data_IF_711310534988
#
_entry.id   IF_711310534988
#
_cell.length_a   1.000
_cell.length_b   1.000
_cell.length_c   1.000
_cell.angle_alpha   90.00
_cell.angle_beta   90.00
_cell.angle_gamma   90.00
#
_symmetry.space_group_name_H-M   'P 1'
#
loop_
_entity.id
_entity.type
_entity.pdbx_description
1 polymer ?
#
# COMPACT_ATOMS: atom_id res chain seq x y z
N UNK A 1 1.37 104.16 1.84
CA UNK A 1 2.58 104.78 1.70
C UNK A 1 3.59 103.57 1.40
N UNK A 2 4.59 103.91 0.41
CA UNK A 2 4.70 103.86 -0.80
C UNK A 2 5.64 102.62 -1.16
N UNK A 3 6.12 102.36 -1.63
CA UNK A 3 7.27 102.67 -3.70
C UNK A 3 6.92 101.30 -4.34
N UNK A 4 7.00 101.53 -5.47
CA UNK A 4 7.80 101.56 -6.72
C UNK A 4 8.40 100.75 -7.07
N UNK A 5 8.20 99.57 -8.21
CA UNK A 5 8.86 100.13 -9.56
C UNK A 5 10.16 99.09 -9.83
N UNK A 6 10.00 98.75 -10.61
CA UNK A 6 10.98 98.83 -11.87
C UNK A 6 10.91 97.39 -12.23
N UNK A 7 10.82 97.53 -13.69
CA UNK A 7 10.36 96.89 -15.23
C UNK A 7 12.49 96.45 -15.85
N UNK A 8 11.90 95.57 -15.74
CA UNK A 8 13.29 95.44 -17.19
C UNK A 8 12.86 93.44 -17.57
N UNK A 9 12.77 94.06 -19.11
CA UNK A 9 12.31 93.35 -20.27
C UNK A 9 13.71 92.27 -20.62
N UNK A 10 13.96 91.30 -20.64
CA UNK A 10 15.03 90.70 -21.57
C UNK A 10 14.52 89.12 -22.13
N UNK A 11 14.09 88.81 -23.51
CA UNK A 11 14.26 88.25 -24.31
C UNK A 11 14.77 86.88 -24.23
N UNK A 12 13.50 86.15 -24.79
CA UNK A 12 13.78 85.12 -25.83
C UNK A 12 14.90 83.82 -25.58
N UNK A 13 14.74 82.54 -25.34
CA UNK A 13 15.27 81.76 -26.43
C UNK A 13 14.33 80.42 -26.20
N UNK A 14 13.32 80.30 -27.34
CA UNK A 14 12.78 78.57 -27.12
C UNK A 14 13.44 77.41 -27.23
N UNK A 15 13.56 76.69 -26.78
CA UNK A 15 14.18 75.51 -26.52
C UNK A 15 12.90 74.28 -27.09
N UNK A 16 12.90 73.84 -28.09
CA UNK A 16 12.32 72.71 -27.96
C UNK A 16 12.64 71.78 -27.85
N UNK A 17 12.50 71.33 -27.19
CA UNK A 17 12.61 69.99 -26.08
C UNK A 17 11.61 68.66 -27.07
N UNK A 18 12.29 68.14 -27.69
CA UNK A 18 11.82 66.65 -28.38
C UNK A 18 11.85 65.68 -27.30
N UNK A 19 10.82 65.49 -26.73
CA UNK A 19 10.38 64.07 -25.72
C UNK A 19 10.42 63.01 -26.70
N UNK A 20 11.12 62.53 -26.71
CA UNK A 20 12.08 60.70 -27.35
C UNK A 20 10.72 59.59 -26.21
N UNK A 21 9.37 59.40 -26.75
CA UNK A 21 8.68 58.12 -26.01
C UNK A 21 9.24 57.02 -26.72
N UNK A 22 10.34 56.45 -25.88
CA UNK A 22 10.70 55.25 -25.69
C UNK A 22 9.69 54.31 -25.35
N UNK A 23 8.96 53.67 -26.70
CA UNK A 23 7.79 52.34 -26.24
C UNK A 23 8.93 51.38 -25.74
N UNK A 24 9.26 51.31 -24.48
CA UNK A 24 9.52 49.78 -24.19
C UNK A 24 9.08 48.37 -24.98
N UNK A 25 9.52 47.97 -25.65
CA UNK A 25 9.08 46.53 -25.82
C UNK A 25 9.36 45.17 -24.97
N UNK A 26 8.57 45.11 -23.68
CA UNK A 26 8.98 44.18 -23.31
C UNK A 26 8.33 42.86 -23.89
N UNK A 27 9.43 41.68 -24.00
CA UNK A 27 9.18 40.60 -24.68
C UNK A 27 8.34 39.77 -23.35
N UNK A 28 6.53 39.32 -23.95
CA UNK A 28 6.25 38.68 -23.06
C UNK A 28 6.57 37.15 -23.51
N UNK A 29 7.38 36.99 -22.09
CA UNK A 29 7.71 35.92 -21.56
C UNK A 29 6.34 34.50 -21.46
N UNK A 30 6.48 33.95 -22.85
CA UNK A 30 5.40 32.23 -22.78
C UNK A 30 6.24 31.50 -21.37
N UNK A 31 5.52 31.82 -20.74
CA UNK A 31 5.52 30.94 -19.57
C UNK A 31 4.60 29.58 -20.33
N UNK A 32 5.57 28.47 -20.81
CA UNK A 32 5.21 27.43 -21.10
C UNK A 32 4.48 26.78 -19.85
N UNK A 33 3.02 26.32 -20.15
CA UNK A 33 2.31 25.34 -19.25
C UNK A 33 3.12 24.07 -19.34
N UNK A 34 3.27 23.33 -17.94
CA UNK A 34 4.18 22.18 -17.75
C UNK A 34 3.32 21.05 -18.43
N UNK A 35 4.23 20.92 -18.95
CA UNK A 35 3.21 19.79 -20.42
C UNK A 35 2.61 18.75 -19.30
N UNK A 36 1.17 18.08 -19.37
CA UNK A 36 0.75 17.26 -18.42
C UNK A 36 1.76 16.10 -18.66
N UNK A 37 2.42 15.59 -17.44
CA UNK A 37 3.20 14.44 -17.59
C UNK A 37 2.57 13.05 -18.02
N UNK A 38 2.98 12.55 -19.31
CA UNK A 38 2.50 11.35 -19.86
C UNK A 38 2.53 10.37 -18.61
N UNK A 39 0.66 9.26 -18.63
CA UNK A 39 0.61 8.60 -17.85
C UNK A 39 1.71 7.46 -17.63
N UNK A 40 2.14 7.82 -16.47
CA UNK A 40 3.42 7.14 -16.10
C UNK A 40 2.17 5.28 -16.45
N UNK A 41 2.67 4.28 -17.10
CA UNK A 41 2.10 3.10 -17.30
C UNK A 41 3.18 2.37 -16.02
N UNK A 42 2.40 1.37 -15.12
CA UNK A 42 2.57 0.61 -13.76
C UNK A 42 3.79 0.18 -14.80
N UNK A 43 5.13 -0.54 -14.05
CA UNK A 43 6.00 -1.66 -14.34
C UNK A 43 5.61 -2.52 -13.83
N UNK A 44 5.51 -3.65 -15.14
CA UNK A 44 5.03 -5.26 -15.04
C UNK A 44 6.72 -5.88 -14.57
N UNK A 45 6.24 -6.85 -13.68
CA UNK A 45 6.76 -7.85 -13.11
C UNK A 45 6.72 -9.23 -13.14
N UNK A 46 7.39 -9.97 -13.74
CA UNK A 46 7.58 -11.27 -13.36
C UNK A 46 8.53 -12.00 -12.08
N UNK A 47 8.23 -13.20 -11.99
CA UNK A 47 8.74 -14.06 -10.81
C UNK A 47 10.12 -15.07 -11.35
N UNK A 48 10.71 -15.86 -10.93
CA UNK A 48 11.26 -16.72 -10.85
C UNK A 48 11.24 -17.25 -9.21
N UNK A 49 10.95 -18.53 -8.88
CA UNK A 49 10.94 -19.33 -7.44
C UNK A 49 11.93 -19.50 -7.04
N UNK A 50 12.89 -18.87 -5.76
CA UNK A 50 13.46 -19.05 -5.42
C UNK A 50 14.05 -20.51 -4.62
N UNK A 51 13.12 -20.55 -3.70
CA UNK A 51 12.52 -22.02 -2.71
C UNK A 51 11.31 -22.03 -3.16
N UNK A 52 10.63 -23.74 -2.43
CA UNK A 52 9.22 -23.83 -2.14
C UNK A 52 9.13 -24.62 -0.77
N UNK A 53 8.38 -24.06 0.06
CA UNK A 53 8.24 -24.55 1.47
C UNK A 53 7.02 -24.98 1.57
N UNK A 54 6.60 -25.90 2.46
CA UNK A 54 5.33 -26.97 2.88
C UNK A 54 4.27 -26.01 3.42
N UNK A 55 3.08 -26.17 2.82
CA UNK A 55 2.07 -24.85 3.65
C UNK A 55 0.65 -26.09 3.84
N UNK A 56 -0.03 -25.32 5.16
CA UNK A 56 -0.82 -26.59 5.40
C UNK A 56 -2.37 -25.89 4.50
N UNK A 57 -2.60 -27.50 3.53
CA UNK A 57 -3.96 -27.36 2.87
C UNK A 57 -5.38 -27.03 3.32
N UNK A 58 -5.48 -26.85 4.87
CA UNK A 58 -6.57 -26.38 5.69
C UNK A 58 -6.53 -24.69 5.81
N UNK A 59 -5.39 -24.00 5.45
CA UNK A 59 -5.20 -23.16 5.55
C UNK A 59 -6.12 -22.25 5.36
N UNK A 60 -7.07 -21.49 5.42
CA UNK A 60 -7.55 -20.54 4.03
C UNK A 60 -6.98 -18.98 5.12
N UNK A 61 -5.63 -19.10 3.95
CA UNK A 61 -5.01 -17.90 4.57
C UNK A 61 -5.35 -16.27 4.21
N UNK A 62 -5.35 -15.61 5.19
CA UNK A 62 -6.08 -13.99 4.95
C UNK A 62 -5.18 -12.78 5.43
N UNK A 63 -4.17 -13.63 5.76
CA UNK A 63 -2.63 -12.50 6.50
C UNK A 63 -1.74 -13.72 6.63
N UNK A 64 -0.57 -12.67 6.42
CA UNK A 64 0.84 -13.59 6.07
C UNK A 64 2.17 -12.09 6.43
N UNK A 65 2.52 -12.78 7.78
CA UNK A 65 3.88 -11.75 7.90
C UNK A 65 5.02 -12.78 8.20
N UNK A 66 6.39 -12.24 7.94
CA UNK A 66 7.44 -13.36 8.10
C UNK A 66 8.12 -12.43 9.16
N UNK A 67 8.64 -12.84 10.56
CA UNK A 67 9.80 -12.73 11.35
C UNK A 67 10.80 -14.25 11.29
N UNK A 68 11.93 -14.00 11.18
CA UNK A 68 13.18 -14.59 12.44
C UNK A 68 13.06 -15.89 11.85
N UNK A 69 12.62 -16.36 10.51
CA UNK A 69 12.39 -17.83 10.47
C UNK A 69 11.23 -18.32 10.82
N UNK A 70 10.13 -17.65 10.99
CA UNK A 70 8.71 -18.07 11.49
C UNK A 70 8.06 -17.39 10.29
N UNK A 71 6.19 -17.82 9.71
CA UNK A 71 5.74 -17.50 9.45
C UNK A 71 4.69 -17.07 10.50
N UNK A 72 3.59 -15.77 10.64
CA UNK A 72 2.71 -15.51 11.44
C UNK A 72 1.47 -15.88 10.18
N UNK A 73 0.47 -16.46 10.10
CA UNK A 73 -0.52 -16.17 9.49
C UNK A 73 -1.97 -16.58 10.81
N UNK A 74 -2.70 -15.39 9.47
CA UNK A 74 -4.15 -15.14 10.08
C UNK A 74 -5.24 -16.40 8.79
N UNK A 75 -5.66 -16.94 9.73
CA UNK A 75 -6.89 -17.84 8.73
C UNK A 75 -8.32 -17.37 8.83
N UNK A 76 -9.06 -17.40 8.09
CA UNK A 76 -10.65 -17.27 8.08
C UNK A 76 -11.24 -18.53 7.74
N UNK A 77 -12.40 -18.44 7.80
CA UNK A 77 -13.83 -19.27 8.17
C UNK A 77 -14.19 -19.54 9.52
N UNK A 78 -15.53 -19.25 9.50
CA UNK A 78 -16.00 -19.19 10.75
C UNK A 78 -16.12 -20.70 11.82
N UNK A 79 -15.54 -20.62 13.14
CA UNK A 79 -15.16 -21.79 14.04
C UNK A 79 -13.58 -22.38 13.22
N UNK A 80 -13.55 -21.57 12.29
CA UNK A 80 -11.81 -22.29 11.88
C UNK A 80 -10.69 -21.01 12.01
N UNK A 81 -11.03 -20.32 12.10
CA UNK A 81 -10.18 -19.11 12.40
C UNK A 81 -8.99 -19.28 13.70
N UNK A 82 -7.81 -18.77 12.64
CA UNK A 82 -6.56 -18.70 14.09
C UNK A 82 -5.96 -17.59 13.50
N UNK A 83 -4.82 -17.43 14.65
CA UNK A 83 -3.45 -16.33 14.65
C UNK A 83 -2.69 -18.17 14.39
N UNK A 84 -1.78 -18.36 13.92
CA UNK A 84 -0.56 -19.13 13.36
C UNK A 84 0.42 -18.43 13.69
N UNK A 85 1.69 -18.99 14.36
CA UNK A 85 3.01 -18.92 14.15
C UNK A 85 3.56 -20.42 13.63
N UNK A 86 3.93 -20.62 12.22
CA UNK A 86 4.74 -21.79 11.59
C UNK A 86 6.02 -21.43 11.20
N UNK A 87 6.88 -22.35 11.62
CA UNK A 87 8.18 -22.48 11.31
C UNK A 87 8.32 -22.63 9.61
N UNK A 88 8.92 -21.34 9.09
CA UNK A 88 8.86 -21.61 7.27
C UNK A 88 9.33 -22.81 6.69
N UNK A 89 10.34 -23.36 7.27
CA UNK A 89 11.14 -24.55 6.87
C UNK A 89 10.41 -25.60 6.95
N UNK A 90 9.47 -25.81 7.90
CA UNK A 90 8.55 -27.48 8.09
C UNK A 90 7.19 -27.05 7.90
N UNK A 91 7.07 -25.80 8.22
CA UNK A 91 5.52 -25.74 7.95
C UNK A 91 4.83 -26.07 9.42
N UNK A 92 5.63 -26.53 10.42
CA UNK A 92 5.22 -27.04 11.62
C UNK A 92 4.91 -25.70 12.42
N UNK A 93 3.62 -25.95 12.58
CA UNK A 93 2.69 -25.00 13.72
C UNK A 93 3.10 -25.18 14.96
N UNK A 94 4.01 -24.27 15.36
CA UNK A 94 4.59 -24.28 16.56
C UNK A 94 3.77 -23.01 17.81
N UNK A 95 2.78 -22.33 17.56
CA UNK A 95 1.89 -21.81 18.46
C UNK A 95 0.75 -21.36 17.50
N UNK A 96 -0.11 -21.35 18.32
CA UNK A 96 -1.77 -21.31 17.68
C UNK A 96 -2.59 -20.62 18.98
N UNK A 97 -3.77 -19.70 18.34
CA UNK A 97 -4.79 -19.15 19.28
C UNK A 97 -6.02 -19.18 18.04
N UNK A 98 -7.20 -19.59 18.46
CA UNK A 98 -7.94 -19.66 17.68
C UNK A 98 -9.23 -18.72 18.15
N UNK A 99 -9.72 -18.57 17.24
CA UNK A 99 -10.85 -16.96 17.19
C UNK A 99 -12.07 -17.93 17.97
N UNK A 100 -12.54 -16.96 18.80
CA UNK A 100 -14.42 -17.04 19.07
C UNK A 100 -14.70 -17.48 17.55
N UNK A 101 -16.24 -18.61 17.61
CA UNK A 101 -16.55 -19.28 16.33
C UNK A 101 -17.06 -18.83 15.79
N UNK A 102 -17.61 -17.91 15.79
CA UNK A 102 -18.97 -16.45 15.33
C UNK A 102 -18.13 -15.61 14.60
N UNK A 103 -16.43 -15.43 14.80
CA UNK A 103 -15.66 -14.77 14.55
C UNK A 103 -14.89 -15.36 12.85
N UNK A 104 -14.95 -14.24 11.49
CA UNK A 104 -13.69 -14.62 10.44
C UNK A 104 -13.12 -13.63 10.35
N UNK A 105 -11.68 -14.53 11.15
CA UNK A 105 -10.54 -14.22 10.67
C UNK A 105 -9.76 -13.47 9.79
N UNK A 106 -9.33 -12.53 9.80
CA UNK A 106 -8.74 -11.90 8.29
C UNK A 106 -6.94 -11.18 8.74
N UNK A 107 -7.13 -10.41 7.74
CA UNK A 107 -5.35 -9.92 7.53
C UNK A 107 -4.64 -9.57 9.14
N UNK A 108 -3.44 -10.24 8.90
CA UNK A 108 -2.48 -9.50 10.15
C UNK A 108 -1.00 -8.68 9.72
N UNK A 109 -0.96 -8.37 10.52
CA UNK A 109 0.44 -7.25 10.86
C UNK A 109 1.52 -7.80 12.03
N UNK A 110 3.16 -7.47 11.98
CA UNK A 110 3.52 -7.61 12.97
C UNK A 110 3.73 -6.33 13.35
N UNK A 111 3.51 -5.59 13.97
CA UNK A 111 3.93 -3.90 14.97
C UNK A 111 4.48 -4.31 16.31
N UNK A 112 6.25 -3.80 16.15
CA UNK A 112 6.35 -4.10 17.07
C UNK A 112 6.77 -5.38 17.49
N UNK A 113 6.63 -5.20 18.68
CA UNK A 113 6.53 -6.61 19.87
C UNK A 113 4.69 -7.50 19.92
N UNK A 114 4.15 -7.30 18.94
CA UNK A 114 2.97 -7.50 19.19
C UNK A 114 2.59 -7.73 17.27
N UNK A 115 1.46 -8.82 17.32
CA UNK A 115 0.72 -9.58 16.19
C UNK A 115 -0.87 -8.28 16.48
N UNK A 116 -0.88 -8.18 15.30
CA UNK A 116 -2.22 -7.28 15.07
C UNK A 116 -3.15 -8.47 13.85
N UNK A 117 -4.27 -8.54 14.43
CA UNK A 117 -5.54 -9.49 13.70
C UNK A 117 -6.85 -8.64 13.41
N UNK A 118 -7.18 -8.82 11.96
CA UNK A 118 -8.90 -8.35 11.51
C UNK A 118 -9.53 -9.02 12.17
N UNK A 119 -11.03 -8.93 11.74
CA UNK A 119 -12.13 -9.96 11.36
C UNK A 119 -12.90 -9.38 10.26
N UNK A 120 -13.58 -10.48 9.44
CA UNK A 120 -14.16 -9.88 8.19
C UNK A 120 -15.06 -8.60 8.42
N UNK A 121 -16.17 -8.57 8.95
CA UNK A 121 -17.79 -8.16 9.30
C UNK A 121 -17.77 -7.40 10.73
N UNK A 122 -16.88 -8.33 11.57
CA UNK A 122 -17.12 -8.24 12.99
C UNK A 122 -16.78 -6.75 13.72
N UNK A 123 -15.89 -5.97 12.90
CA UNK A 123 -15.52 -4.80 12.76
C UNK A 123 -14.63 -4.57 14.07
N UNK A 124 -14.00 -5.68 14.98
CA UNK A 124 -13.16 -5.66 15.45
C UNK A 124 -12.18 -6.24 15.48
N UNK A 125 -10.66 -5.73 15.98
CA UNK A 125 -9.06 -6.02 15.50
C UNK A 125 -9.02 -6.69 17.05
N UNK A 126 -8.01 -7.58 17.00
CA UNK A 126 -7.15 -8.27 18.06
C UNK A 126 -5.78 -7.41 18.08
N UNK A 127 -5.43 -7.18 19.24
CA UNK A 127 -3.87 -6.87 19.39
C UNK A 127 -3.28 -8.45 20.56
N UNK A 128 -2.35 -8.80 19.61
CA UNK A 128 -1.68 -9.99 20.68
C UNK A 128 -0.39 -9.63 21.12
N UNK A 129 0.33 -9.83 21.63
CA UNK A 129 1.74 -9.99 22.48
C UNK A 129 2.41 -11.40 21.57
N UNK A 130 3.45 -10.72 20.59
CA UNK A 130 3.93 -11.43 19.69
C UNK A 130 4.60 -12.94 20.20
N UNK A 131 5.10 -13.51 21.40
CA UNK A 131 5.79 -14.35 21.60
C UNK A 131 5.09 -15.02 22.11
N UNK A 132 3.74 -15.41 22.93
CA UNK A 132 3.15 -15.58 23.78
C UNK A 132 1.72 -15.86 23.60
N UNK A 133 1.32 -14.89 22.03
CA UNK A 133 -0.09 -14.95 21.48
C UNK A 133 -1.12 -15.14 22.96
N UNK A 134 -0.79 -14.12 23.94
CA UNK A 134 -2.32 -13.82 25.27
C UNK A 134 -2.20 -12.27 24.51
N UNK A 135 -3.83 -12.42 24.53
CA UNK A 135 -4.68 -11.41 24.04
C UNK A 135 -4.45 -10.11 24.99
N UNK A 136 -3.89 -9.01 24.39
CA UNK A 136 -3.19 -7.57 25.11
C UNK A 136 -4.73 -6.72 25.27
N UNK A 137 -5.17 -6.45 24.40
CA UNK A 137 -6.21 -5.86 23.87
C UNK A 137 -7.46 -6.11 22.32
N UNK A 138 -8.76 -5.44 22.53
CA UNK A 138 -9.26 -5.31 21.30
C UNK A 138 -9.63 -3.82 20.47
N UNK A 139 -10.00 -3.86 19.56
CA UNK A 139 -10.09 -2.18 19.24
C UNK A 139 -11.19 -2.58 17.89
N UNK A 140 -11.98 -1.44 17.71
CA UNK A 140 -13.33 -1.25 17.07
C UNK A 140 -12.66 -0.36 15.60
N UNK A 141 -13.34 -0.95 14.48
CA UNK A 141 -13.23 -0.13 13.26
C UNK A 141 -14.54 -0.43 12.65
N UNK A 142 -14.66 0.26 11.63
CA UNK A 142 -15.74 0.47 10.86
C UNK A 142 -15.73 -0.04 9.19
N UNK A 143 -16.70 -0.80 9.02
CA UNK A 143 -16.65 -1.68 8.13
C UNK A 143 -16.20 -3.35 8.21
N UNK A 144 -15.95 -3.69 6.82
CA UNK A 144 -15.33 -4.55 6.83
C UNK A 144 -13.56 -4.44 6.76
N UNK A 145 -12.81 -5.54 7.49
CA UNK A 145 -11.05 -5.53 7.55
C UNK A 145 -10.95 -6.66 6.24
N UNK A 146 -10.13 -6.67 5.45
CA UNK A 146 -9.75 -7.71 4.83
C UNK A 146 -7.87 -7.60 4.91
N UNK A 147 -7.37 -6.75 4.59
CA UNK A 147 -5.89 -7.33 4.51
C UNK A 147 -5.58 -5.60 5.58
N UNK A 148 -4.11 -6.56 6.21
CA UNK A 148 -3.31 -5.20 6.89
C UNK A 148 -2.17 -5.20 6.74
N UNK A 149 -1.78 -4.30 6.56
CA UNK A 149 0.10 -4.48 6.60
C UNK A 149 0.24 -2.59 7.54
N UNK A 150 1.78 -2.81 8.00
CA UNK A 150 2.63 -1.75 8.49
C UNK A 150 4.18 -1.07 7.89
N UNK A 151 4.43 0.06 7.98
CA UNK A 151 5.42 0.74 7.65
C UNK A 151 5.80 0.52 9.11
N UNK A 152 5.67 0.25 10.27
CA UNK A 152 6.15 0.39 11.48
C UNK A 152 5.56 1.60 12.24
N UNK A 153 4.69 2.38 11.86
CA UNK A 153 4.03 2.98 12.93
C UNK A 153 2.76 3.56 12.24
N UNK A 154 2.45 3.50 10.69
CA UNK A 154 1.10 3.50 10.29
C UNK A 154 0.26 2.04 10.18
N UNK A 155 -0.83 2.07 10.18
CA UNK A 155 -1.60 0.74 9.50
C UNK A 155 -2.28 0.42 8.30
N UNK A 156 -1.92 0.06 7.22
CA UNK A 156 -2.59 0.02 5.77
C UNK A 156 -4.18 -1.12 6.25
N UNK A 157 -5.10 -0.91 6.02
CA UNK A 157 -6.09 -1.48 6.12
C UNK A 157 -6.77 -1.43 4.75
N UNK A 158 -7.27 -2.85 4.08
CA UNK A 158 -7.96 -3.01 2.87
C UNK A 158 -9.12 -3.46 3.46
N UNK A 159 -10.20 -3.42 2.36
CA UNK A 159 -12.14 -3.73 2.49
C UNK A 159 -12.51 -4.70 1.00
N UNK A 160 -12.10 -4.56 0.47
CA UNK A 160 -12.34 -5.22 -0.85
C UNK A 160 -12.47 -3.70 -1.68
N UNK A 161 -12.28 -2.90 -1.02
CA UNK A 161 -12.54 -1.37 -2.26
C UNK A 161 -11.47 -0.92 -2.65
N UNK A 162 -11.43 0.05 -3.63
CA UNK A 162 -10.48 0.58 -4.14
C UNK A 162 -9.63 1.88 -2.94
N UNK A 163 -10.09 1.71 -2.03
CA UNK A 163 -9.27 2.57 -1.03
C UNK A 163 -8.71 1.66 0.14
N UNK A 164 -7.15 2.02 0.45
CA UNK A 164 -6.88 2.03 1.80
C UNK A 164 -6.94 2.81 3.09
N UNK A 165 -7.20 2.37 4.04
CA UNK A 165 -7.85 3.44 5.09
C UNK A 165 -5.85 2.78 5.65
N UNK A 166 -5.88 4.23 6.24
CA UNK A 166 -4.47 4.33 7.23
C UNK A 166 -4.94 4.89 8.73
N UNK A 167 -4.58 3.97 9.34
CA UNK A 167 -4.91 3.60 10.55
C UNK A 167 -3.53 4.32 11.23
N UNK A 168 -3.50 5.01 12.61
CA UNK A 168 -2.42 5.36 13.59
C UNK A 168 -2.33 3.75 14.60
N UNK A 169 -1.03 3.15 14.45
CA UNK A 169 -0.42 2.03 14.77
C UNK A 169 -0.61 1.85 16.42
N UNK A 170 -0.74 2.65 17.58
CA UNK A 170 -0.88 2.91 18.74
C UNK A 170 -2.44 3.19 19.16
N UNK A 171 -3.34 3.86 18.51
CA UNK A 171 -4.71 4.07 19.04
C UNK A 171 -5.77 3.77 17.71
N UNK A 172 -5.13 2.96 16.33
CA UNK A 172 -5.98 2.35 15.79
C UNK A 172 -7.25 3.45 15.09
N UNK A 173 -7.13 4.52 15.29
CA UNK A 173 -7.63 5.76 14.57
C UNK A 173 -7.22 6.04 13.44
N UNK A 174 -8.30 5.98 12.19
CA UNK A 174 -8.64 6.13 11.18
C UNK A 174 -7.73 7.60 10.30
N UNK A 175 -6.56 7.79 10.04
CA UNK A 175 -6.04 9.13 9.82
C UNK A 175 -6.36 9.78 8.61
N UNK A 176 -6.31 8.99 7.33
CA UNK A 176 -6.54 9.15 6.33
C UNK A 176 -7.04 8.03 5.07
N UNK A 177 -7.67 8.48 4.59
CA UNK A 177 -7.64 6.90 2.85
C UNK A 177 -6.81 7.45 1.83
N UNK A 178 -6.32 6.25 0.93
CA UNK A 178 -5.17 6.31 0.12
C UNK A 178 -6.43 5.86 -1.20
N UNK A 179 -6.82 6.41 -2.15
CA UNK A 179 -7.41 5.93 -3.28
C UNK A 179 -6.78 5.22 -4.36
N UNK A 180 -6.56 3.90 -4.23
CA UNK A 180 -6.09 3.20 -5.14
C UNK A 180 -6.47 3.73 -7.02
N UNK A 181 -5.39 3.76 -7.61
CA UNK A 181 -5.46 3.76 -8.98
C UNK A 181 -4.90 3.52 -9.79
N UNK A 182 -5.23 3.11 -11.50
CA UNK A 182 -4.46 3.33 -12.63
C UNK A 182 -4.71 4.13 -13.28
N UNK A 183 -3.51 5.37 -13.86
CA UNK A 183 -3.89 6.62 -14.08
C UNK A 183 -5.44 7.26 -13.60
N UNK A 184 -6.64 6.82 -14.35
CA UNK A 184 -7.37 7.39 -14.00
C UNK A 184 -8.60 6.26 -13.23
N UNK A 185 -8.13 5.19 -13.79
CA UNK A 185 -8.99 3.57 -13.64
C UNK A 185 -8.38 3.45 -12.11
N UNK A 186 -9.74 3.31 -11.24
CA UNK A 186 -9.95 2.90 -9.62
C UNK A 186 -9.56 1.14 -9.37
N UNK A 187 -8.69 0.99 -8.72
CA UNK A 187 -8.66 -0.68 -8.65
C UNK A 187 -9.08 -1.26 -7.34
N UNK A 188 -9.89 -2.10 -7.56
CA UNK A 188 -11.19 -2.58 -6.82
C UNK A 188 -10.11 -3.47 -6.48
N UNK A 189 -11.28 -4.54 -4.96
CA UNK A 189 -10.74 -5.93 -4.87
C UNK A 189 -9.35 -6.19 -3.97
N UNK A 190 -9.01 -4.69 -3.21
CA UNK A 190 -7.72 -5.05 -2.44
C UNK A 190 -8.28 -5.63 -1.21
N UNK A 191 -6.92 -6.78 -1.07
CA UNK A 191 -7.07 -8.08 -0.73
C UNK A 191 -5.74 -7.99 0.61
N UNK A 192 -5.29 -8.92 1.15
CA UNK A 192 -4.24 -9.15 1.48
C UNK A 192 -3.03 -8.34 1.39
N UNK A 193 -2.35 -7.35 2.14
CA UNK A 193 -1.29 -6.30 2.04
C UNK A 193 0.04 -6.73 2.82
N UNK A 194 1.04 -6.22 2.02
CA UNK A 194 1.96 -6.40 2.99
C UNK A 194 3.02 -5.15 2.28
N UNK A 195 3.54 -4.31 3.24
CA UNK A 195 4.78 -3.10 2.86
C UNK A 195 6.12 -3.94 2.92
N UNK A 196 5.98 -3.49 1.84
CA UNK A 196 7.64 -3.93 0.96
C UNK A 196 8.52 -2.22 0.65
N UNK A 197 9.20 -2.32 0.90
CA UNK A 197 10.51 -1.46 0.46
C UNK A 197 10.11 0.40 0.21
N UNK A 198 9.13 0.41 1.21
CA UNK A 198 8.17 1.71 0.95
C UNK A 198 7.23 1.61 0.02
N UNK A 199 6.68 0.36 -0.54
CA UNK A 199 5.18 0.40 -1.27
C UNK A 199 4.42 -0.29 -0.33
N UNK A 200 3.12 -0.35 -0.79
CA UNK A 200 2.12 -1.41 -0.21
C UNK A 200 1.38 -2.36 -1.08
N UNK A 201 2.10 -3.95 -0.82
CA UNK A 201 2.09 -4.89 -2.06
C UNK A 201 0.44 -5.01 -1.87
N UNK A 202 -0.60 -5.03 -2.74
CA UNK A 202 -1.58 -5.92 -2.39
C UNK A 202 -1.92 -7.19 -3.16
N UNK A 203 -2.64 -8.29 -2.90
CA UNK A 203 -3.16 -9.20 -3.69
C UNK A 203 -4.69 -8.70 -4.31
N UNK A 204 -4.71 -8.83 -5.18
CA UNK A 204 -6.56 -8.58 -5.58
C UNK A 204 -7.45 -10.38 -5.68
N UNK A 205 -8.17 -9.85 -4.83
CA UNK A 205 -8.71 -10.90 -4.98
C UNK A 205 -9.18 -12.01 -6.46
N UNK A 206 -9.77 -13.11 -6.60
CA UNK A 206 -9.58 -13.49 -7.76
C UNK A 206 -9.00 -13.49 -8.81
N UNK A 207 -7.30 -12.86 -8.54
CA UNK A 207 -6.80 -12.42 -9.41
C UNK A 207 -5.45 -12.83 -8.90
N UNK A 208 -4.71 -13.69 -10.39
CA UNK A 208 -2.92 -13.95 -9.98
C UNK A 208 -1.96 -12.87 -10.07
N UNK A 209 -2.65 -11.38 -9.82
CA UNK A 209 -1.86 -10.17 -9.75
C UNK A 209 -1.33 -9.66 -8.44
N UNK A 210 -0.74 -8.92 -8.20
CA UNK A 210 -0.71 -8.26 -6.86
C UNK A 210 0.01 -6.73 -7.27
N UNK A 211 -0.49 -5.73 -6.99
CA UNK A 211 -0.46 -4.58 -7.02
C UNK A 211 0.61 -3.90 -6.23
N UNK A 212 1.47 -3.23 -6.51
CA UNK A 212 2.64 -2.54 -5.62
C UNK A 212 2.39 -0.90 -5.70
N UNK A 213 1.88 -0.53 -5.03
CA UNK A 213 0.87 0.87 -4.62
C UNK A 213 1.58 2.15 -3.79
N UNK A 214 1.75 3.16 -4.65
CA UNK A 214 2.54 4.07 -3.66
C UNK A 214 1.72 4.55 -2.53
N UNK A 215 1.94 4.21 -1.59
CA UNK A 215 1.06 4.99 0.17
C UNK A 215 0.98 6.45 -0.11
N UNK A 216 1.63 7.28 -0.50
CA UNK A 216 1.35 8.69 -0.59
C UNK A 216 0.49 9.22 -1.58
N UNK A 217 0.61 8.09 -2.88
CA UNK A 217 -0.53 9.16 -3.98
C UNK A 217 -1.84 8.14 -4.52
N UNK A 218 -1.20 6.65 -3.96
CA UNK A 218 -3.02 5.67 -4.22
C UNK A 218 -2.37 5.16 -5.99
N UNK A 219 -1.47 5.61 -6.42
CA UNK A 219 -0.57 5.17 -7.68
C UNK A 219 -0.42 3.70 -8.02
N UNK A 220 -1.24 2.73 -8.95
CA UNK A 220 -0.20 1.38 -8.85
C UNK A 220 0.98 1.74 -9.88
N UNK A 221 2.43 1.73 -9.58
CA UNK A 221 3.36 1.87 -9.94
C UNK A 221 4.47 0.97 -10.36
N UNK A 222 3.42 -0.38 -10.15
CA UNK A 222 3.45 -1.56 -11.04
C UNK A 222 2.74 -2.76 -10.59
N UNK A 223 3.09 -3.95 -11.32
CA UNK A 223 1.89 -5.21 -11.29
C UNK A 223 2.90 -6.16 -11.13
N UNK A 224 2.57 -7.45 -10.43
CA UNK A 224 3.17 -8.67 -10.62
C UNK A 224 2.57 -9.53 -10.61
N UNK A 225 2.50 -10.26 -11.57
CA UNK A 225 2.37 -11.22 -12.31
C UNK A 225 2.15 -12.49 -12.22
N UNK A 226 1.83 -13.35 -11.29
CA UNK A 226 1.77 -14.78 -10.68
C UNK A 226 1.03 -15.82 -11.26
N UNK A 227 0.76 -15.84 -12.29
CA UNK A 227 0.22 -16.68 -13.19
C UNK A 227 1.07 -17.85 -13.61
N UNK A 228 0.57 -19.09 -13.38
CA UNK A 228 1.19 -20.35 -13.20
C UNK A 228 2.31 -20.41 -12.24
N UNK A 229 2.18 -20.21 -11.24
CA UNK A 229 2.74 -19.93 -9.89
C UNK A 229 2.77 -21.42 -8.84
N UNK A 230 0.87 -21.54 -8.98
CA UNK A 230 0.88 -22.75 -8.41
C UNK A 230 0.08 -23.38 -9.63
N UNK A 231 0.20 -24.77 -9.65
CA UNK A 231 -0.64 -25.57 -10.89
C UNK A 231 -1.92 -25.53 -10.37
N UNK A 232 -2.82 -25.66 -11.39
CA UNK A 232 -3.98 -25.81 -11.49
C UNK A 232 -4.83 -26.98 -10.58
N UNK A 233 -3.53 -27.99 -10.59
CA UNK A 233 -3.68 -29.36 -10.15
C UNK A 233 -3.99 -29.18 -8.60
N UNK A 234 -3.52 -28.20 -7.53
CA UNK A 234 -3.87 -28.01 -6.96
C UNK A 234 -5.12 -27.43 -5.90
N UNK A 235 -5.55 -26.94 -7.26
CA UNK A 235 -6.59 -25.73 -6.58
C UNK A 235 -8.01 -26.22 -6.81
N UNK A 236 -8.48 -27.26 -5.61
CA UNK A 236 -9.67 -28.20 -5.03
C UNK A 236 -10.48 -26.90 -5.05
N UNK A 237 -10.55 -26.10 -4.11
CA UNK A 237 -12.03 -25.19 -3.97
C UNK A 237 -12.05 -23.73 -5.15
N UNK A 238 -12.73 -23.21 -5.33
CA UNK A 238 -12.99 -22.02 -6.41
C UNK A 238 -12.27 -20.97 -5.53
N UNK A 239 -12.14 -20.63 -3.46
CA UNK A 239 -11.69 -19.66 -3.11
C UNK A 239 -10.40 -20.56 -2.81
N UNK A 240 -9.32 -21.35 -3.55
CA UNK A 240 -8.18 -21.46 -3.45
C UNK A 240 -7.14 -20.34 -4.24
N UNK A 241 -7.31 -19.45 -4.09
CA UNK A 241 -7.02 -18.34 -4.51
C UNK A 241 -5.74 -17.95 -4.05
N UNK A 242 -5.00 -17.13 -4.89
CA UNK A 242 -4.08 -16.32 -4.25
C UNK A 242 -4.04 -15.37 -3.18
N UNK A 243 -3.60 -15.64 -1.88
CA UNK A 243 -3.56 -14.26 -1.32
C UNK A 243 -2.55 -15.11 -0.23
N UNK A 244 -2.07 -13.92 0.01
CA UNK A 244 -0.45 -14.01 1.29
C UNK A 244 0.64 -13.77 0.60
N UNK A 245 1.43 -12.30 1.28
CA UNK A 245 2.24 -11.72 1.28
C UNK A 245 3.28 -11.85 2.39
N UNK A 246 4.21 -12.06 2.50
CA UNK A 246 5.07 -11.83 3.59
C UNK A 246 6.37 -11.28 3.33
N UNK A 247 7.39 -10.15 3.65
CA UNK A 247 8.73 -9.84 3.37
C UNK A 247 9.53 -10.05 4.61
N UNK A 248 10.62 -10.40 4.37
CA UNK A 248 11.65 -10.37 5.49
C UNK A 248 12.95 -9.50 4.63
N UNK A 249 12.62 -7.97 5.43
CA UNK A 249 13.48 -7.01 5.16
C UNK A 249 14.71 -6.94 5.33
N UNK A 250 15.51 -8.03 6.06
CA UNK A 250 16.68 -7.84 6.56
C UNK A 250 17.28 -8.67 4.92
N UNK A 251 16.77 -10.06 4.92
CA UNK A 251 17.68 -10.68 3.77
C UNK A 251 16.92 -10.63 2.58
N UNK A 252 15.85 -9.30 2.02
CA UNK A 252 15.07 -9.12 1.44
C UNK A 252 14.50 -10.12 0.18
N UNK A 253 13.54 -11.08 1.26
CA UNK A 253 12.85 -12.27 0.37
C UNK A 253 11.17 -11.84 0.78
N UNK A 254 10.81 -12.23 -0.62
CA UNK A 254 9.57 -12.02 -1.10
C UNK A 254 8.74 -13.61 -1.15
N UNK A 255 7.89 -13.38 0.08
CA UNK A 255 7.24 -14.89 0.54
C UNK A 255 5.56 -14.67 -0.38
N UNK A 256 5.09 -15.62 -1.14
CA UNK A 256 3.62 -15.75 -1.41
C UNK A 256 3.03 -16.75 -0.91
N UNK A 257 1.86 -17.20 -1.15
CA UNK A 257 1.09 -18.22 -0.89
C UNK A 257 -0.08 -17.74 -1.18
N UNK A 258 -1.70 -18.85 -0.91
CA UNK A 258 -2.75 -18.74 -1.56
C UNK A 258 -3.57 -19.08 -0.14
N UNK A 259 -5.16 -19.47 -0.32
CA UNK A 259 -5.77 -19.91 0.46
C UNK A 259 -6.32 -21.34 0.23
N UNK A 260 -5.66 -22.01 1.51
CA UNK A 260 -5.74 -23.63 0.76
C UNK A 260 -4.79 -24.41 -0.15
N UNK A 261 -3.37 -23.37 -0.42
CA UNK A 261 -2.44 -23.81 -1.01
C UNK A 261 -1.51 -24.53 -0.25
N UNK A 262 -0.96 -25.44 -0.85
CA UNK A 262 0.49 -26.94 -0.46
C UNK A 262 1.54 -26.01 0.15
N UNK A 263 1.43 -24.65 -0.17
CA UNK A 263 2.94 -24.25 -0.86
C UNK A 263 2.87 -22.83 -0.31
N UNK A 264 4.21 -22.53 -0.11
CA UNK A 264 4.28 -20.86 -0.08
C UNK A 264 5.83 -20.82 -0.70
N UNK A 265 5.64 -20.18 -1.58
CA UNK A 265 6.70 -19.97 -2.66
C UNK A 265 7.75 -18.48 -2.10
N UNK A 266 8.86 -18.73 -2.11
CA UNK A 266 10.14 -17.51 -2.36
C UNK A 266 10.26 -17.29 -3.23
N UNK A 267 9.83 -15.70 -4.02
CA UNK A 267 10.48 -15.47 -5.61
C UNK A 267 10.89 -14.38 -5.04
N UNK A 268 11.38 -14.36 -6.55
CA UNK A 268 12.49 -13.04 -6.64
C UNK A 268 11.84 -12.15 -8.15
N UNK A 269 11.47 -10.61 -7.98
CA UNK A 269 11.02 -10.16 -8.75
C UNK A 269 12.03 -9.98 -10.08
N UNK A 270 11.80 -9.80 -11.46
CA UNK A 270 12.16 -9.31 -12.30
C UNK A 270 10.95 -8.41 -13.49
N UNK A 271 11.82 -6.78 -13.51
CA UNK A 271 11.24 -6.21 -14.54
C UNK A 271 10.59 -7.25 -15.56
N UNK A 272 9.81 -6.96 -16.44
CA UNK A 272 9.42 -7.51 -17.78
C UNK A 272 9.56 -6.29 -18.90
N UNK A 273 10.76 -6.39 -19.79
CA UNK A 273 10.98 -6.02 -20.38
C UNK A 273 9.74 -4.53 -21.65
N UNK A 274 9.65 -3.18 -21.40
CA UNK A 274 8.84 -3.05 -22.03
C UNK A 274 9.23 -3.09 -23.98
N UNK A 275 8.08 -4.06 -24.17
CA UNK A 275 7.99 -4.28 -26.14
C UNK A 275 7.41 -3.30 -26.86
#
# INVERSE_FOLDING_TARGET
>A
MPELARCEMNRTLSRLVVLFLLTGFRPFLLVQAPHPASPHRPQEYTFAIVAVYPHDTSAFTQGLAYRDGFLYEGTGREGQSSLRKVRLETGEIVQQVNLEPDLFGEGITLLNDKVIQLTWKSGIGFVYDLNSFRLLRRFSYSGEGWGLATNGRELFLSDGTSEIRVLDGETFQEKRRIKVHEGSTAVDQLNELEFVEGQVFANLWHSNRVARISPQTGDVVGWIDLTGLLSPMYRLEPEAVLNGIAYDPIRKRLFVTGKLWPRIFEIKLSPKAHK
#
